data_IF_164216130196
#
_entry.id   IF_164216130196
#
_cell.length_a   1.000
_cell.length_b   1.000
_cell.length_c   1.000
_cell.angle_alpha   90.00
_cell.angle_beta   90.00
_cell.angle_gamma   90.00
#
_symmetry.space_group_name_H-M   'P 1'
#
loop_
_entity.id
_entity.type
_entity.pdbx_description
1 polymer ?
#
# COMPACT_ATOMS: atom_id res chain seq x y z
N UNK A 1 30.29 -34.84 -19.16
CA UNK A 1 29.51 -33.92 -18.18
C UNK A 1 29.44 -34.17 -16.92
N UNK A 2 30.53 -34.00 -16.37
CA UNK A 2 30.24 -33.79 -14.28
C UNK A 2 28.90 -33.44 -14.09
N UNK A 3 28.22 -34.52 -13.50
CA UNK A 3 26.99 -33.97 -12.73
C UNK A 3 26.58 -32.73 -12.01
N UNK A 4 26.18 -31.74 -12.88
CA UNK A 4 25.76 -30.79 -12.01
C UNK A 4 24.86 -31.01 -11.17
N UNK A 5 25.11 -30.58 -9.98
CA UNK A 5 24.10 -31.36 -8.73
C UNK A 5 23.35 -29.84 -8.37
N UNK A 6 22.23 -29.99 -8.49
CA UNK A 6 21.72 -28.53 -7.70
C UNK A 6 21.89 -28.42 -6.57
N UNK A 7 22.26 -26.97 -6.56
CA UNK A 7 22.98 -26.37 -5.24
C UNK A 7 21.86 -26.43 -3.91
N UNK A 8 20.52 -26.43 -4.11
CA UNK A 8 19.30 -26.30 -3.59
C UNK A 8 18.30 -27.38 -4.00
N UNK A 9 17.77 -28.17 -3.11
CA UNK A 9 16.70 -29.32 -3.59
C UNK A 9 15.28 -28.53 -3.69
N UNK A 10 15.47 -27.68 -2.57
CA UNK A 10 13.82 -27.33 -2.71
C UNK A 10 13.93 -25.68 -2.05
N UNK A 11 13.12 -24.85 -2.89
CA UNK A 11 13.50 -23.56 -1.92
C UNK A 11 11.59 -23.25 -1.92
N UNK A 12 11.11 -22.22 -0.99
CA UNK A 12 10.06 -21.82 -0.80
C UNK A 12 10.16 -19.84 -0.68
N UNK A 13 9.19 -19.76 -1.49
CA UNK A 13 8.55 -18.04 -1.73
C UNK A 13 7.93 -17.58 -1.13
N UNK A 14 7.72 -16.98 -0.70
CA UNK A 14 6.98 -16.01 0.31
C UNK A 14 6.76 -14.37 -0.32
N UNK A 15 5.95 -13.98 -0.47
CA UNK A 15 5.51 -12.38 -1.33
C UNK A 15 4.06 -12.63 -1.74
N UNK A 16 3.87 -11.33 -2.38
CA UNK A 16 2.41 -11.27 -2.45
C UNK A 16 2.66 -10.03 -4.10
N UNK A 17 2.24 -10.68 -4.96
CA UNK A 17 2.22 -9.90 -6.35
C UNK A 17 0.95 -8.64 -6.41
N UNK A 18 0.10 -8.87 -5.65
CA UNK A 18 -1.39 -8.47 -5.80
C UNK A 18 -0.57 -6.48 -4.76
N UNK A 19 0.81 -6.45 -4.33
CA UNK A 19 1.39 -5.48 -3.78
C UNK A 19 2.12 -5.01 -4.74
N UNK A 20 2.87 -4.13 -4.44
CA UNK A 20 4.42 -3.18 -5.22
C UNK A 20 5.06 -4.01 -5.65
N UNK A 21 5.68 -4.44 -6.86
CA UNK A 21 7.11 -5.47 -7.60
C UNK A 21 8.02 -4.07 -7.47
N UNK A 22 8.92 -4.99 -7.52
CA UNK A 22 10.32 -3.96 -7.58
C UNK A 22 10.00 -2.97 -8.42
N UNK A 23 11.48 -1.44 -8.54
CA UNK A 23 10.91 -0.41 -9.17
C UNK A 23 11.74 -1.08 -10.03
N UNK A 24 11.23 -0.83 -11.77
CA UNK A 24 12.00 -1.19 -12.94
C UNK A 24 12.29 0.22 -13.53
N UNK A 25 13.29 0.31 -14.11
CA UNK A 25 13.26 1.78 -14.71
C UNK A 25 13.52 1.47 -16.41
N UNK A 26 13.54 0.60 -17.02
CA UNK A 26 13.71 0.30 -18.23
C UNK A 26 11.99 0.36 -18.51
N UNK A 27 11.93 0.96 -19.77
CA UNK A 27 10.45 1.04 -20.71
C UNK A 27 10.47 -0.40 -21.14
N UNK A 28 9.19 -0.73 -21.96
CA UNK A 28 8.73 -1.96 -21.74
C UNK A 28 9.41 -2.71 -23.09
N UNK A 29 9.96 -2.10 -23.76
CA UNK A 29 10.57 -2.50 -25.29
C UNK A 29 12.15 -2.80 -24.33
N UNK A 30 12.73 -2.07 -23.78
CA UNK A 30 13.81 -2.34 -23.03
C UNK A 30 13.86 -3.65 -22.29
N UNK A 31 12.25 -3.69 -22.07
CA UNK A 31 12.60 -4.92 -20.66
C UNK A 31 11.72 -6.37 -21.31
N UNK A 32 11.33 -6.22 -22.72
CA UNK A 32 11.07 -7.53 -23.78
C UNK A 32 12.30 -8.33 -24.05
N UNK A 33 11.97 -9.72 -23.56
CA UNK A 33 12.77 -10.93 -23.47
C UNK A 33 12.15 -11.77 -25.43
N UNK A 34 12.74 -11.49 -25.92
CA UNK A 34 12.95 -12.38 -27.42
C UNK A 34 13.86 -14.04 -27.20
N UNK A 35 15.36 -13.79 -26.16
CA UNK A 35 15.79 -15.19 -26.68
C UNK A 35 14.81 -16.50 -26.31
N UNK A 36 14.50 -17.37 -26.66
CA UNK A 36 13.90 -18.32 -26.80
C UNK A 36 13.57 -19.61 -25.74
N UNK A 37 14.85 -19.54 -25.15
CA UNK A 37 15.61 -20.19 -23.96
C UNK A 37 14.84 -19.39 -22.67
N UNK A 38 15.06 -18.28 -22.79
CA UNK A 38 14.31 -17.36 -21.63
C UNK A 38 13.38 -17.55 -21.37
N UNK A 39 12.29 -17.34 -22.89
CA UNK A 39 10.50 -17.62 -23.04
C UNK A 39 10.47 -19.23 -22.91
N UNK A 40 10.82 -19.75 -22.93
CA UNK A 40 10.12 -21.57 -22.60
C UNK A 40 10.13 -22.02 -21.12
N UNK A 41 11.40 -20.96 -20.22
CA UNK A 41 11.14 -20.35 -18.71
C UNK A 41 10.23 -19.99 -18.22
N UNK A 42 8.83 -18.92 -19.11
CA UNK A 42 8.15 -18.39 -18.67
C UNK A 42 8.72 -16.85 -18.40
N UNK A 43 10.27 -16.55 -18.69
CA UNK A 43 10.53 -15.13 -18.71
C UNK A 43 10.42 -14.04 -19.99
N UNK A 44 8.93 -13.59 -19.75
CA UNK A 44 8.67 -12.80 -21.04
C UNK A 44 8.91 -11.44 -20.47
N UNK A 45 9.05 -10.90 -19.90
CA UNK A 45 9.14 -9.59 -19.67
C UNK A 45 10.56 -9.48 -18.18
N UNK A 46 11.44 -8.67 -17.82
CA UNK A 46 12.04 -8.58 -16.76
C UNK A 46 11.77 -7.59 -15.80
N UNK A 47 10.54 -6.89 -15.93
CA UNK A 47 10.17 -6.22 -15.05
C UNK A 47 8.46 -7.33 -13.67
N UNK A 48 8.86 -8.67 -14.29
CA UNK A 48 7.64 -9.43 -13.73
C UNK A 48 9.13 -10.06 -12.95
N UNK A 49 8.80 -9.71 -11.56
CA UNK A 49 9.36 -10.53 -10.56
C UNK A 49 9.74 -11.94 -10.57
N UNK A 50 10.67 -12.69 -10.12
CA UNK A 50 10.61 -14.33 -9.90
C UNK A 50 8.87 -14.81 -9.12
N UNK A 51 8.64 -14.26 -8.16
CA UNK A 51 7.79 -14.58 -7.47
C UNK A 51 6.64 -14.52 -8.25
N UNK A 52 6.36 -13.64 -9.13
CA UNK A 52 5.31 -13.52 -10.50
C UNK A 52 4.96 -14.16 -11.37
N UNK A 53 6.45 -14.65 -11.95
CA UNK A 53 6.63 -15.46 -12.87
C UNK A 53 5.90 -16.79 -12.64
N UNK A 54 7.02 -17.07 -11.20
CA UNK A 54 6.88 -18.70 -11.11
C UNK A 54 5.24 -18.96 -10.54
N UNK A 55 4.62 -18.14 -9.69
CA UNK A 55 3.04 -18.07 -9.47
C UNK A 55 2.04 -18.66 -10.76
N UNK A 56 2.50 -17.29 -11.48
CA UNK A 56 1.75 -17.71 -13.16
C UNK A 56 1.98 -18.94 -13.63
N UNK A 57 3.40 -19.48 -13.69
CA UNK A 57 3.50 -21.01 -14.27
C UNK A 57 3.12 -22.06 -13.73
N UNK A 58 3.19 -22.22 -11.81
CA UNK A 58 2.31 -23.16 -11.00
C UNK A 58 0.39 -22.84 -11.44
N UNK A 59 0.16 -21.60 -11.29
CA UNK A 59 -1.46 -21.35 -11.81
C UNK A 59 -1.98 -22.43 -13.21
N UNK A 60 -0.78 -21.90 -14.37
CA UNK A 60 -0.69 -23.04 -15.89
C UNK A 60 -0.99 -24.39 -15.71
N UNK A 61 -0.35 -24.83 -14.65
CA UNK A 61 -0.19 -26.43 -15.09
C UNK A 61 -1.09 -27.11 -13.88
N UNK A 62 -0.97 -28.27 -13.61
CA UNK A 62 -2.18 -28.80 -12.87
C UNK A 62 -1.33 -29.64 -11.96
N UNK A 63 -0.28 -29.09 -11.55
CA UNK A 63 0.07 -29.39 -10.23
C UNK A 63 0.68 -27.67 -9.61
N UNK A 64 -0.21 -28.17 -8.42
CA UNK A 64 -0.55 -26.49 -7.53
C UNK A 64 0.86 -26.91 -6.65
N UNK A 65 1.87 -25.94 -7.21
CA UNK A 65 2.80 -25.79 -5.72
C UNK A 65 3.15 -24.28 -5.20
N UNK A 66 1.58 -24.05 -4.98
CA UNK A 66 1.13 -22.51 -4.69
C UNK A 66 -0.03 -22.53 -3.47
N UNK A 67 0.13 -21.82 -2.67
CA UNK A 67 -1.09 -21.77 -1.62
C UNK A 67 -1.38 -20.09 -1.45
N UNK A 68 -2.33 -19.86 -0.57
CA UNK A 68 -2.17 -18.33 -0.08
C UNK A 68 -2.81 -18.27 1.42
N UNK A 69 -1.73 -17.63 1.96
CA UNK A 69 -1.87 -16.93 3.41
C UNK A 69 -3.07 -16.31 3.82
N UNK A 70 -4.14 -17.38 4.40
CA UNK A 70 -5.46 -16.36 4.22
C UNK A 70 -5.89 -15.75 5.73
N UNK A 71 -5.10 -16.12 6.58
CA UNK A 71 -4.78 -15.66 7.77
C UNK A 71 -3.88 -14.60 8.42
N UNK A 72 -4.16 -13.15 8.35
CA UNK A 72 -3.94 -12.12 8.59
C UNK A 72 -4.12 -11.23 10.16
N UNK A 73 -2.87 -10.98 10.94
CA UNK A 73 -2.85 -10.68 12.10
C UNK A 73 -2.85 -8.82 11.68
N UNK A 74 -2.84 -8.51 11.05
CA UNK A 74 -2.49 -6.75 10.89
C UNK A 74 -3.64 -6.08 11.06
N UNK A 75 -4.87 -5.95 10.35
CA UNK A 75 -5.80 -4.83 9.81
C UNK A 75 -7.24 -5.70 10.75
N UNK A 76 -7.57 -4.55 11.23
CA UNK A 76 -8.94 -4.68 12.13
C UNK A 76 -10.31 -5.16 10.65
N UNK A 77 -10.49 -5.69 11.45
CA UNK A 77 -11.66 -6.18 9.84
C UNK A 77 -12.28 -5.27 8.74
N UNK A 78 -12.93 -4.19 9.79
CA UNK A 78 -13.52 -3.38 8.97
C UNK A 78 -12.45 -2.57 8.04
N UNK A 79 -10.95 -2.61 8.84
CA UNK A 79 -10.33 -1.58 7.77
C UNK A 79 -9.87 -2.74 6.38
N UNK A 80 -9.63 -4.22 6.73
CA UNK A 80 -9.40 -4.91 5.77
C UNK A 80 -10.64 -5.11 4.81
N UNK A 81 -11.81 -4.52 4.77
CA UNK A 81 -12.97 -5.29 4.17
C UNK A 81 -13.25 -5.30 3.24
N UNK A 82 -12.92 -3.48 2.67
CA UNK A 82 -12.43 -3.15 0.51
C UNK A 82 -11.22 -4.22 0.28
N UNK A 83 -10.18 -3.87 0.80
CA UNK A 83 -8.78 -4.80 0.29
C UNK A 83 -8.99 -6.03 0.78
N UNK A 84 -9.51 -6.94 1.12
CA UNK A 84 -10.10 -7.75 1.28
C UNK A 84 -11.04 -8.23 0.42
N UNK A 85 -12.12 -7.53 -0.48
CA UNK A 85 -13.68 -7.88 -1.63
C UNK A 85 -12.52 -7.59 -2.49
N UNK A 86 -12.12 -6.13 -2.22
CA UNK A 86 -11.18 -5.92 -4.16
C UNK A 86 -10.08 -6.76 -4.39
N UNK A 87 -9.05 -7.06 -3.82
CA UNK A 87 -8.21 -7.81 -3.95
C UNK A 87 -7.61 -9.42 -3.49
N UNK A 88 -8.19 -9.44 -2.26
CA UNK A 88 -7.97 -10.89 -2.36
C UNK A 88 -9.71 -11.96 -2.02
N UNK A 89 -10.48 -11.57 -3.76
CA UNK A 89 -11.44 -12.25 -3.14
C UNK A 89 -12.11 -12.67 -2.16
N UNK A 90 -12.02 -11.88 -0.69
CA UNK A 90 -13.20 -12.30 0.76
C UNK A 90 -12.35 -13.19 1.34
N UNK A 91 -10.97 -13.60 0.76
CA UNK A 91 -10.41 -14.83 1.39
C UNK A 91 -9.56 -14.44 3.07
N UNK A 92 -9.58 -12.98 3.09
CA UNK A 92 -8.64 -12.78 4.51
C UNK A 92 -9.57 -13.36 5.45
N UNK A 93 -8.72 -13.85 6.80
CA UNK A 93 -9.78 -14.31 8.03
C UNK A 93 -8.65 -13.73 8.68
N UNK A 94 -8.99 -12.29 9.88
CA UNK A 94 -8.48 -12.29 11.32
C UNK A 94 -7.86 -13.64 12.11
N UNK A 95 -6.71 -13.61 12.54
CA UNK A 95 -6.62 -13.99 13.81
C UNK A 95 -6.97 -13.93 15.11
N UNK A 96 -7.26 -12.87 15.24
CA UNK A 96 -8.09 -12.51 16.34
C UNK A 96 -7.66 -12.09 17.56
N UNK A 97 -6.48 -11.11 17.11
CA UNK A 97 -5.67 -10.22 18.40
C UNK A 97 -6.82 -9.43 18.97
N UNK A 98 -5.98 -9.12 20.13
CA UNK A 98 -7.05 -7.94 20.37
C UNK A 98 -7.61 -6.58 20.01
N UNK A 99 -6.45 -6.11 19.03
CA UNK A 99 -7.27 -4.85 18.16
C UNK A 99 -8.01 -5.13 17.04
N UNK A 100 -7.71 -6.62 16.58
CA UNK A 100 -9.15 -6.88 15.68
C UNK A 100 -10.20 -7.62 15.79
N UNK A 101 -10.61 -7.89 17.28
CA UNK A 101 -12.04 -8.55 18.04
C UNK A 101 -12.49 -7.47 19.15
N UNK A 102 -11.30 -5.85 18.88
CA UNK A 102 -11.91 -4.56 19.61
C UNK A 102 -13.47 -4.37 18.90
N UNK A 103 -14.55 -4.04 19.53
CA UNK A 103 -15.63 -4.17 18.62
C UNK A 103 -15.74 -2.36 19.88
N UNK A 104 -16.08 -1.70 19.17
CA UNK A 104 -16.83 -0.29 19.93
C UNK A 104 -17.75 0.79 18.03
N UNK A 105 -19.10 1.08 18.57
CA UNK A 105 -19.38 1.47 17.90
C UNK A 105 -19.49 3.26 17.75
N UNK A 106 -18.35 3.48 18.90
CA UNK A 106 -17.80 4.46 19.00
C UNK A 106 -16.62 5.24 18.00
N UNK A 107 -16.12 4.37 17.68
CA UNK A 107 -14.65 4.20 16.92
C UNK A 107 -15.23 4.14 15.26
N UNK A 108 -14.80 5.18 14.73
CA UNK A 108 -14.70 5.19 13.39
C UNK A 108 -13.20 4.50 12.67
N UNK A 109 -13.47 3.48 11.96
CA UNK A 109 -12.38 2.59 11.33
C UNK A 109 -12.18 2.84 9.99
N UNK A 110 -12.74 3.45 9.15
CA UNK A 110 -12.73 3.82 7.80
C UNK A 110 -13.46 5.08 7.70
N UNK A 111 -12.89 6.02 7.32
CA UNK A 111 -13.40 7.53 6.94
C UNK A 111 -12.85 7.88 5.90
N UNK A 112 -13.21 8.68 4.74
CA UNK A 112 -13.15 9.53 3.60
C UNK A 112 -13.25 11.20 4.56
N UNK A 113 -12.50 11.83 4.13
CA UNK A 113 -12.65 13.61 4.31
C UNK A 113 -12.63 14.27 3.41
N UNK A 114 -13.54 14.66 2.49
CA UNK A 114 -13.63 15.39 1.05
C UNK A 114 -12.66 16.94 1.13
N UNK A 115 -12.05 16.75 0.01
CA UNK A 115 -11.05 18.19 0.48
C UNK A 115 -11.47 18.31 -0.90
N UNK A 116 -11.10 19.84 -1.21
CA UNK A 116 -11.04 20.68 -2.71
C UNK A 116 -9.90 21.20 -3.40
N UNK A 117 -10.59 21.03 -4.85
CA UNK A 117 -9.15 21.21 -5.41
C UNK A 117 -8.38 22.45 -5.14
N UNK A 118 -7.40 22.49 -6.45
CA UNK A 118 -6.79 23.41 -5.63
C UNK A 118 -7.53 24.45 -7.16
N UNK A 119 -6.79 25.46 -6.89
CA UNK A 119 -6.82 27.00 -8.36
C UNK A 119 -6.45 26.68 -9.07
N UNK A 120 -7.31 26.59 -10.17
CA UNK A 120 -6.46 27.16 -12.18
C UNK A 120 -4.58 27.88 -11.71
N UNK A 121 -3.79 27.02 -12.60
CA UNK A 121 -2.59 27.40 -12.35
C UNK A 121 -1.61 26.98 -10.89
N UNK A 122 -2.13 26.59 -10.09
CA UNK A 122 -1.41 25.68 -8.71
C UNK A 122 -0.99 24.28 -9.35
N UNK A 123 0.10 24.23 -8.46
CA UNK A 123 1.13 23.05 -8.45
C UNK A 123 0.47 22.03 -8.45
N UNK A 124 -0.22 20.74 -9.29
CA UNK A 124 -0.89 19.76 -9.22
C UNK A 124 -0.25 18.51 -8.38
N UNK A 125 0.65 19.15 -7.75
CA UNK A 125 1.86 18.16 -7.01
C UNK A 125 1.21 18.59 -5.30
N UNK A 126 0.83 19.70 -5.26
CA UNK A 126 -0.12 19.91 -3.86
C UNK A 126 -1.57 19.84 -3.77
N UNK A 127 -1.93 19.96 -2.34
CA UNK A 127 -3.36 20.32 -2.06
C UNK A 127 -3.44 20.86 -0.68
N UNK A 128 -3.37 22.13 -0.28
CA UNK A 128 -3.89 22.80 1.04
C UNK A 128 -4.38 22.66 1.72
N UNK A 129 -5.82 22.53 1.09
CA UNK A 129 -7.07 21.68 1.81
C UNK A 129 -6.74 20.28 2.55
N UNK A 130 -6.51 19.60 1.46
CA UNK A 130 -5.47 17.79 2.23
C UNK A 130 -4.90 18.17 3.49
N UNK A 131 -3.75 19.24 3.20
CA UNK A 131 -2.71 19.19 4.31
C UNK A 131 -3.44 19.50 5.59
N UNK A 132 -4.03 20.54 5.50
CA UNK A 132 -4.70 21.33 6.60
C UNK A 132 -5.83 19.92 7.17
N UNK A 133 -6.75 19.24 6.51
CA UNK A 133 -7.46 18.12 7.03
C UNK A 133 -6.67 16.91 7.38
N UNK A 134 -5.15 17.16 7.24
CA UNK A 134 -4.25 15.86 7.28
C UNK A 134 -3.59 16.60 8.98
N UNK A 135 -3.41 17.24 8.94
CA UNK A 135 -2.73 18.01 10.14
C UNK A 135 -4.09 18.35 11.40
N UNK A 136 -5.17 18.56 11.18
CA UNK A 136 -6.28 17.72 12.14
C UNK A 136 -6.39 17.10 12.79
N UNK A 137 -6.31 16.41 11.37
CA UNK A 137 -6.78 14.66 11.72
C UNK A 137 -5.33 14.20 12.65
N UNK A 138 -4.42 14.62 12.49
CA UNK A 138 -3.43 14.13 13.25
C UNK A 138 -3.37 14.95 14.88
N UNK A 139 -3.77 15.76 14.88
CA UNK A 139 -3.95 16.34 15.87
C UNK A 139 -4.81 15.84 17.12
N UNK A 140 -5.96 15.48 16.35
CA UNK A 140 -7.07 14.04 17.06
C UNK A 140 -6.12 13.33 17.43
N UNK A 141 -5.95 12.38 16.51
CA UNK A 141 -5.13 11.37 17.11
C UNK A 141 -4.24 11.36 18.08
N UNK A 142 -3.27 12.50 17.94
CA UNK A 142 -2.39 12.49 19.25
C UNK A 142 -3.32 12.94 20.84
N UNK A 143 -4.31 14.09 20.51
CA UNK A 143 -5.10 13.76 21.80
C UNK A 143 -5.52 12.43 22.10
N UNK A 144 -6.12 11.64 21.27
CA UNK A 144 -6.82 10.65 21.99
C UNK A 144 -5.85 9.18 22.43
N UNK A 145 -4.47 9.88 21.90
CA UNK A 145 -3.42 8.90 22.21
C UNK A 145 -2.61 9.32 23.40
N UNK A 146 -3.00 10.75 24.23
CA UNK A 146 -1.68 11.44 24.89
C UNK A 146 -1.15 10.65 25.62
N UNK A 147 -1.40 9.65 25.83
CA UNK A 147 -0.89 8.46 27.59
C UNK A 147 -0.27 7.52 26.75
N UNK A 148 -0.03 7.26 25.31
CA UNK A 148 0.36 5.80 24.99
C UNK A 148 0.54 6.47 23.20
N UNK A 149 1.00 7.24 23.11
CA UNK A 149 1.28 7.89 21.80
C UNK A 149 3.08 7.41 21.17
N UNK A 150 3.19 6.67 20.30
CA UNK A 150 4.27 6.18 20.20
C UNK A 150 4.28 6.60 18.30
N UNK A 151 5.29 7.52 17.74
CA UNK A 151 5.45 7.94 17.01
C UNK A 151 5.87 7.04 15.91
N UNK A 152 6.76 6.05 16.27
CA UNK A 152 7.02 4.67 15.27
C UNK A 152 5.77 4.06 15.29
N UNK A 153 4.36 3.45 15.61
CA UNK A 153 4.07 2.47 15.84
C UNK A 153 2.01 3.36 16.06
N UNK A 154 2.06 4.76 16.40
CA UNK A 154 0.68 5.14 16.75
C UNK A 154 -0.07 5.54 15.07
N UNK A 155 0.84 6.69 14.53
CA UNK A 155 0.41 7.03 13.20
C UNK A 155 1.30 7.29 12.22
N UNK A 156 0.82 6.84 10.87
CA UNK A 156 1.68 7.18 9.74
C UNK A 156 1.00 8.06 8.81
N UNK A 157 1.42 9.07 7.95
CA UNK A 157 0.87 9.96 6.94
C UNK A 157 1.14 9.27 5.22
N UNK A 158 0.39 9.09 4.31
CA UNK A 158 0.57 8.60 3.16
C UNK A 158 0.32 9.67 2.36
N UNK A 159 1.15 9.70 1.10
CA UNK A 159 0.86 10.75 0.14
C UNK A 159 1.71 10.42 -1.27
N UNK A 160 1.10 10.86 -2.68
CA UNK A 160 2.16 10.76 -3.25
C UNK A 160 2.85 11.56 -3.92
N UNK A 161 3.26 13.12 -3.34
CA UNK A 161 4.39 13.72 -4.00
C UNK A 161 4.80 14.32 -2.35
N UNK A 162 6.48 14.35 -3.01
CA UNK A 162 7.57 15.36 -1.85
C UNK A 162 6.78 16.18 -2.05
N UNK A 163 6.13 17.62 -2.65
CA UNK A 163 5.78 18.87 -2.25
C UNK A 163 5.23 18.83 -1.14
N UNK A 164 3.45 17.43 -0.90
CA UNK A 164 3.05 17.76 -0.42
C UNK A 164 3.44 16.96 0.58
N UNK A 165 4.34 15.91 1.20
CA UNK A 165 4.69 15.56 2.16
C UNK A 165 5.66 16.95 3.11
N UNK A 166 6.48 17.74 2.01
CA UNK A 166 6.52 18.94 2.63
C UNK A 166 5.44 20.17 3.25
N UNK A 167 4.97 20.09 2.25
CA UNK A 167 3.69 21.05 2.59
C UNK A 167 2.67 20.22 3.88
N UNK A 168 2.42 19.14 4.62
CA UNK A 168 2.24 18.44 5.11
C UNK A 168 2.55 18.67 6.80
N UNK A 169 3.89 18.40 6.35
CA UNK A 169 5.31 18.63 7.58
C UNK A 169 5.30 19.90 7.85
N UNK A 170 4.64 20.91 7.34
CA UNK A 170 4.72 22.28 7.89
C UNK A 170 3.08 22.76 8.47
N UNK A 171 2.41 22.05 8.07
CA UNK A 171 1.22 22.16 8.43
C UNK A 171 1.19 21.56 10.31
N UNK A 172 1.89 20.26 9.92
CA UNK A 172 2.19 19.67 11.42
C UNK A 172 2.70 20.82 12.16
N UNK A 173 3.96 20.88 11.63
CA UNK A 173 5.00 21.87 12.55
C UNK A 173 4.16 22.59 13.26
N UNK A 174 3.26 23.36 12.55
CA UNK A 174 2.58 24.53 13.12
C UNK A 174 1.57 24.28 14.54
N UNK A 175 1.29 22.87 14.46
CA UNK A 175 0.40 23.28 15.18
C UNK A 175 1.22 22.52 16.96
N UNK A 176 2.60 22.77 16.98
CA UNK A 176 3.43 22.97 17.98
C UNK A 176 3.42 21.89 18.99
N UNK A 177 3.27 20.70 18.12
CA UNK A 177 3.20 19.47 19.40
C UNK A 177 4.72 18.24 18.70
N UNK A 178 5.76 18.38 19.23
CA UNK A 178 6.89 17.67 18.95
C UNK A 178 6.90 16.10 18.41
N UNK A 179 5.99 15.62 19.35
CA UNK A 179 5.82 13.83 19.04
C UNK A 179 5.33 13.99 17.60
N UNK A 180 4.24 15.00 16.98
CA UNK A 180 3.61 14.90 15.45
C UNK A 180 4.97 14.80 14.63
N UNK A 181 6.04 15.93 15.05
CA UNK A 181 7.22 16.12 14.28
C UNK A 181 7.79 15.20 13.41
N UNK A 182 7.88 13.95 14.41
CA UNK A 182 8.80 12.64 14.13
C UNK A 182 8.10 11.50 13.86
N UNK A 183 6.70 11.37 13.69
CA UNK A 183 6.04 10.35 12.47
C UNK A 183 6.38 10.41 11.07
N UNK A 184 5.96 9.52 10.95
CA UNK A 184 6.53 8.83 8.55
C UNK A 184 5.25 9.97 8.57
N UNK A 185 6.14 10.42 7.58
CA UNK A 185 5.09 11.08 6.08
C UNK A 185 6.18 10.36 5.07
N UNK A 186 5.36 10.05 4.63
CA UNK A 186 6.29 9.82 2.71
C UNK A 186 5.28 8.86 2.03
N UNK A 187 5.59 8.48 0.98
CA UNK A 187 5.11 7.97 -0.51
C UNK A 187 4.60 6.37 0.06
N UNK A 188 3.70 5.75 -0.35
CA UNK A 188 3.18 4.48 -0.50
C UNK A 188 4.42 3.98 -0.79
N UNK A 189 5.58 3.74 -1.25
CA UNK A 189 6.76 2.50 -1.71
C UNK A 189 7.40 2.98 -0.35
N UNK A 190 7.62 3.57 0.71
CA UNK A 190 8.31 3.90 1.68
C UNK A 190 7.72 3.41 2.46
N UNK A 191 6.82 2.86 2.74
CA UNK A 191 5.66 2.35 3.59
C UNK A 191 5.55 0.68 3.54
N UNK A 192 5.77 0.66 2.48
CA UNK A 192 6.07 -0.69 1.89
C UNK A 192 7.02 -1.76 2.84
N UNK A 193 6.39 -2.80 3.85
CA UNK A 193 6.76 -3.46 4.75
C UNK A 193 7.01 -2.90 6.05
N UNK A 194 6.34 -1.51 6.38
CA UNK A 194 5.90 -1.05 7.41
C UNK A 194 3.78 -1.13 7.69
N UNK A 195 3.77 -0.66 8.73
CA UNK A 195 2.53 -0.27 9.88
C UNK A 195 2.68 0.50 10.53
N UNK A 196 1.01 0.98 10.62
CA UNK A 196 0.70 2.08 12.16
C UNK A 196 -0.52 1.26 12.34
N UNK A 197 -0.87 1.72 13.51
CA UNK A 197 -1.87 1.63 14.31
C UNK A 197 -2.97 2.73 13.32
N UNK A 198 -2.97 3.80 13.10
CA UNK A 198 -3.87 4.52 12.33
C UNK A 198 -2.99 4.98 11.25
N UNK A 199 -3.23 5.03 9.52
CA UNK A 199 -2.43 5.48 8.62
C UNK A 199 -3.95 6.58 7.63
N UNK A 200 -3.12 7.91 8.04
CA UNK A 200 -4.10 9.25 7.15
C UNK A 200 -3.36 8.79 5.60
N UNK A 201 -4.14 9.01 4.87
CA UNK A 201 -3.79 8.97 3.14
C UNK A 201 -4.57 9.91 2.50
N UNK A 202 -3.82 10.65 1.69
CA UNK A 202 -3.95 12.27 1.33
C UNK A 202 -3.76 11.69 -0.09
N UNK A 203 -4.65 11.63 -0.98
CA UNK A 203 -4.42 11.34 -2.19
C UNK A 203 -3.90 12.77 -3.18
N UNK A 204 -4.23 14.22 -3.01
CA UNK A 204 -3.41 15.03 -3.27
C UNK A 204 -3.50 14.81 -5.03
N UNK A 205 -5.32 14.75 -5.24
CA UNK A 205 -5.80 14.60 -6.70
C UNK A 205 -6.69 16.05 -6.70
N UNK A 206 -6.10 16.96 -7.69
CA UNK A 206 -6.38 17.83 -8.54
C UNK A 206 -7.45 17.86 -9.63
N UNK A 207 -6.65 16.65 -9.98
CA UNK A 207 -7.83 16.48 -11.90
C UNK A 207 -7.68 14.80 -11.81
N UNK A 208 -8.61 14.76 -12.57
CA UNK A 208 -8.86 13.53 -12.81
C UNK A 208 -7.69 12.48 -12.93
N UNK A 209 -6.87 13.18 -14.12
CA UNK A 209 -6.04 12.22 -15.35
C UNK A 209 -4.80 11.81 -14.09
N UNK A 210 -4.64 12.33 -12.93
CA UNK A 210 -3.87 12.39 -11.92
C UNK A 210 -3.87 10.72 -11.37
N UNK A 211 -5.26 9.98 -11.79
CA UNK A 211 -5.83 8.98 -10.49
C UNK A 211 -4.52 7.81 -11.74
N UNK A 212 -4.15 8.32 -13.10
CA UNK A 212 -3.41 7.44 -13.69
C UNK A 212 -1.94 7.18 -13.59
N UNK A 213 -1.44 8.31 -12.87
CA UNK A 213 -0.26 8.25 -12.29
C UNK A 213 -0.01 7.51 -10.77
N UNK A 214 -0.94 8.05 -10.23
CA UNK A 214 -0.56 7.17 -8.84
C UNK A 214 -1.02 6.07 -8.52
N UNK A 215 -2.01 5.16 -9.75
CA UNK A 215 -2.33 3.88 -9.88
C UNK A 215 -1.24 3.12 -10.55
N UNK A 216 -1.21 1.69 -9.72
CA UNK A 216 -0.20 0.81 -10.57
C UNK A 216 -0.86 -0.64 -10.46
N UNK A 217 -1.71 -0.53 -12.03
CA UNK A 217 -2.87 -1.38 -12.46
C UNK A 217 -2.06 -2.76 -12.67
N UNK A 218 -2.58 -3.70 -12.14
CA UNK A 218 -2.97 -5.08 -12.71
C UNK A 218 -4.40 -5.96 -13.29
N UNK A 219 -4.23 -6.85 -14.16
CA UNK A 219 -5.35 -7.46 -14.46
C UNK A 219 -4.92 -9.22 -13.53
N UNK A 220 -5.28 -10.09 -13.11
CA UNK A 220 -5.53 -10.95 -12.86
C UNK A 220 -6.71 -11.93 -12.85
N UNK A 221 -7.21 -12.71 -13.08
CA UNK A 221 -8.63 -13.62 -13.45
C UNK A 221 -9.71 -12.82 -13.64
N UNK A 222 -9.51 -11.25 -14.76
CA UNK A 222 -10.35 -10.72 -15.02
C UNK A 222 -10.76 -9.40 -13.79
N UNK A 223 -10.17 -9.58 -12.97
CA UNK A 223 -9.63 -8.23 -11.72
C UNK A 223 -8.88 -7.44 -11.91
N UNK A 224 -9.27 -6.28 -12.13
CA UNK A 224 -8.32 -5.01 -11.56
C UNK A 224 -8.09 -4.85 -10.36
N UNK A 225 -6.45 -4.98 -9.88
CA UNK A 225 -5.58 -4.17 -9.22
C UNK A 225 -5.13 -3.48 -9.17
N UNK A 226 -5.11 -2.34 -8.35
CA UNK A 226 -4.71 -0.86 -7.73
C UNK A 226 -3.23 -1.76 -6.77
N UNK A 227 -2.08 -2.86 -7.33
CA UNK A 227 -1.31 -2.32 -6.16
C UNK A 227 -0.60 -1.44 -5.18
N UNK A 228 -0.41 -0.35 -5.65
CA UNK A 228 -0.31 0.78 -4.73
C UNK A 228 -1.43 0.94 -3.56
N UNK A 229 -2.66 0.96 -4.08
CA UNK A 229 -3.72 1.44 -2.98
C UNK A 229 -3.71 0.31 -2.21
N UNK A 230 -3.47 -1.20 -2.88
CA UNK A 230 -3.34 -1.89 -1.71
C UNK A 230 -2.51 -2.18 -0.97
N UNK A 231 -1.40 -1.77 -1.11
CA UNK A 231 -0.55 -1.32 -0.18
C UNK A 231 -0.29 -0.57 0.85
N UNK A 232 -0.97 0.68 0.14
CA UNK A 232 -1.35 2.21 1.13
C UNK A 232 -2.83 1.53 2.14
N UNK A 233 -3.43 0.69 1.80
CA UNK A 233 -4.88 0.00 2.20
C UNK A 233 -4.14 -0.50 3.77
N UNK A 234 -3.13 -1.29 3.59
CA UNK A 234 -3.17 -2.59 4.52
C UNK A 234 -2.09 -2.20 5.16
N UNK A 235 -1.62 -0.96 5.35
CA UNK A 235 -0.70 -0.33 6.37
C UNK A 235 -1.18 0.06 7.43
N UNK A 236 -2.06 -0.10 7.37
CA UNK A 236 -3.20 0.53 8.92
C UNK A 236 -3.71 -0.79 9.61
N UNK A 237 -3.83 -0.95 10.82
CA UNK A 237 -3.55 -1.72 11.70
C UNK A 237 -5.66 -1.37 12.08
N UNK A 238 -5.66 -0.53 12.60
CA UNK A 238 -6.49 -0.39 13.33
C UNK A 238 -7.51 0.79 12.92
N UNK A 239 -7.47 1.61 12.33
CA UNK A 239 -8.04 3.15 11.41
C UNK A 239 -7.53 3.51 10.21
N UNK A 240 -8.44 3.56 9.17
CA UNK A 240 -7.60 4.59 8.11
C UNK A 240 -8.78 5.52 7.87
N UNK A 241 -7.59 6.61 7.24
CA UNK A 241 -8.59 8.03 7.57
C UNK A 241 -8.14 8.21 6.05
N UNK A 242 -8.81 8.72 4.67
CA UNK A 242 -8.21 9.14 3.24
C UNK A 242 -9.32 10.33 3.29
N UNK A 243 -8.44 11.38 2.63
CA UNK A 243 -8.40 12.31 2.15
C UNK A 243 -8.40 12.89 0.71
N UNK A 244 -8.92 13.59 -0.13
CA UNK A 244 -9.20 13.74 -1.27
C UNK A 244 -10.46 14.53 -2.14
N UNK A 245 -10.11 15.38 -3.42
CA UNK A 245 -11.54 15.98 -4.30
C UNK A 245 -12.54 14.86 -4.39
#
# INVERSE_FOLDING_TARGET
GEDEKDAIDKFVLIGDHKQLPAVVQQNTEQSAIYDESLLSIGLTNLKDSLFERLYRNCTATVHRSYDMLCRQGRMHPEVALFANRAFYGGRLIPVGLPHQIESSDTICRLAFYPSVPEKAGASAKINYSEARIVADLAARIYEDHQTDFDESRTLGIITPYRSQIALIKKEIESLGIPALNRILVDTVERFQGSERDVIIYSFCVNYPYQLKFLSNLTEEEGVLIDRKLNVALTRARKQMFITGV
#
